data_IF_814754465701
#
_entry.id   IF_814754465701
#
_cell.length_a   1.000
_cell.length_b   1.000
_cell.length_c   1.000
_cell.angle_alpha   90.00
_cell.angle_beta   90.00
_cell.angle_gamma   90.00
#
_symmetry.space_group_name_H-M   'P 1'
#
loop_
_entity.id
_entity.type
_entity.pdbx_description
1 polymer ?
#
# COMPACT_ATOMS: atom_id res chain seq x y z
N UNK A 1 13.68 -5.85 25.08
CA UNK A 1 14.09 -5.55 23.79
C UNK A 1 13.93 -6.56 23.27
N UNK A 2 12.87 -6.92 21.81
CA UNK A 2 12.56 -7.82 20.79
C UNK A 2 13.17 -7.36 19.73
N UNK A 3 13.56 -8.05 18.83
CA UNK A 3 14.23 -7.51 17.17
C UNK A 3 13.47 -8.27 16.45
N UNK A 4 13.36 -7.65 15.30
CA UNK A 4 12.72 -8.60 14.08
C UNK A 4 13.49 -8.31 13.27
N UNK A 5 13.83 -8.75 12.01
CA UNK A 5 14.89 -8.84 10.91
C UNK A 5 13.64 -9.14 9.70
N UNK A 6 14.35 -8.11 8.88
CA UNK A 6 13.45 -7.87 7.46
C UNK A 6 14.33 -7.37 6.23
N UNK A 7 13.91 -7.23 4.94
CA UNK A 7 14.75 -6.57 3.86
C UNK A 7 14.17 -5.28 3.64
N UNK A 8 15.24 -3.86 3.79
CA UNK A 8 15.03 -2.39 4.07
C UNK A 8 14.89 -2.20 2.26
N UNK A 9 14.09 -1.13 2.41
CA UNK A 9 13.37 -0.76 1.18
C UNK A 9 14.03 0.60 1.09
N UNK A 10 13.95 1.43 2.11
CA UNK A 10 14.90 3.03 2.73
C UNK A 10 15.76 2.77 3.83
N UNK A 11 17.07 3.47 3.33
CA UNK A 11 17.84 3.77 4.54
C UNK A 11 16.82 4.59 5.26
N UNK A 12 16.65 4.54 6.49
CA UNK A 12 16.79 5.76 7.83
C UNK A 12 16.17 4.96 9.02
N UNK A 13 15.93 5.98 9.73
CA UNK A 13 15.33 5.73 11.44
C UNK A 13 14.50 6.33 11.13
N UNK A 14 13.53 5.00 11.81
CA UNK A 14 12.45 5.52 12.19
C UNK A 14 11.76 5.51 13.66
N UNK A 15 11.16 5.88 14.60
CA UNK A 15 10.91 6.47 16.16
C UNK A 15 9.54 6.18 16.66
N UNK A 16 9.24 5.59 16.54
CA UNK A 16 7.63 5.46 16.81
C UNK A 16 6.67 4.42 17.53
N UNK A 17 5.62 4.57 18.16
CA UNK A 17 4.39 3.51 18.48
C UNK A 17 4.45 2.58 17.20
N UNK A 18 4.15 1.14 17.35
CA UNK A 18 3.63 0.63 16.09
C UNK A 18 2.30 0.72 16.39
N UNK A 19 1.75 0.03 15.23
CA UNK A 19 0.39 0.17 14.53
C UNK A 19 0.19 -0.84 14.07
N UNK A 20 -0.27 -2.08 14.51
CA UNK A 20 -0.31 -3.51 13.89
C UNK A 20 -2.01 -3.12 12.52
N UNK A 21 -1.87 -2.70 11.85
CA UNK A 21 -3.17 -3.10 10.85
C UNK A 21 -3.64 -4.46 10.21
N UNK A 22 -4.55 -4.44 10.76
CA UNK A 22 -4.99 -6.41 9.79
C UNK A 22 -5.90 -5.50 9.06
N UNK A 23 -6.02 -6.21 7.95
CA UNK A 23 -7.24 -6.57 7.25
C UNK A 23 -8.68 -7.30 7.75
N UNK A 24 -9.97 -6.50 7.78
CA UNK A 24 -11.06 -7.17 8.81
C UNK A 24 -11.32 -8.60 7.48
N UNK A 25 -11.07 -9.14 8.26
CA UNK A 25 -11.62 -10.74 7.48
C UNK A 25 -13.42 -10.54 7.03
N UNK A 26 -13.54 -10.39 5.84
CA UNK A 26 -14.85 -10.23 5.63
C UNK A 26 -15.69 -11.26 5.55
N UNK A 27 -16.33 -11.41 5.93
CA UNK A 27 -17.30 -12.91 6.54
C UNK A 27 -18.43 -12.41 5.04
N UNK A 28 -18.48 -13.24 4.11
CA UNK A 28 -19.02 -13.30 3.00
C UNK A 28 -20.19 -14.34 3.38
N UNK A 29 -21.63 -14.04 2.90
CA UNK A 29 -22.60 -15.00 3.00
C UNK A 29 -22.80 -15.97 2.03
N UNK A 30 -22.91 -17.02 2.07
CA UNK A 30 -23.19 -17.78 0.87
C UNK A 30 -24.55 -18.24 0.61
N UNK A 31 -25.23 -17.44 1.54
CA UNK A 31 -26.94 -17.36 0.86
C UNK A 31 -27.49 -17.57 0.02
N UNK A 32 -28.39 -18.41 -0.94
CA UNK A 32 -29.36 -17.92 -1.60
C UNK A 32 -29.97 -16.47 -1.68
N UNK A 33 -30.01 -16.16 -2.76
CA UNK A 33 -31.26 -14.93 -3.06
C UNK A 33 -32.47 -15.19 -3.78
N UNK A 34 -33.77 -15.05 -3.53
CA UNK A 34 -34.98 -15.30 -4.37
C UNK A 34 -34.86 -13.73 -5.09
N UNK A 35 -34.42 -12.15 -5.61
CA UNK A 35 -34.12 -11.48 -6.80
C UNK A 35 -32.94 -11.78 -7.08
N UNK A 36 -32.35 -11.77 -8.49
CA UNK A 36 -31.26 -12.15 -8.51
C UNK A 36 -31.14 -10.35 -9.66
N UNK A 37 -32.10 -9.84 -10.12
CA UNK A 37 -32.07 -8.42 -11.18
C UNK A 37 -31.74 -7.34 -9.83
N UNK A 38 -32.35 -7.63 -8.57
CA UNK A 38 -31.85 -6.78 -7.50
C UNK A 38 -30.60 -6.75 -7.26
N UNK A 39 -30.30 -7.83 -6.87
CA UNK A 39 -28.88 -7.79 -6.60
C UNK A 39 -27.83 -7.65 -7.66
N UNK A 40 -27.75 -7.80 -8.82
CA UNK A 40 -27.26 -7.25 -10.28
C UNK A 40 -27.04 -6.15 -9.80
N UNK A 41 -28.51 -5.20 -10.09
CA UNK A 41 -28.66 -3.84 -9.52
C UNK A 41 -27.88 -3.26 -8.47
N UNK A 42 -27.52 -3.80 -7.65
CA UNK A 42 -26.68 -3.40 -6.39
C UNK A 42 -25.25 -3.26 -6.80
N UNK A 43 -25.08 -4.67 -7.14
CA UNK A 43 -23.94 -5.11 -7.60
C UNK A 43 -23.11 -3.82 -8.86
N UNK A 44 -23.87 -3.62 -9.37
CA UNK A 44 -23.70 -2.30 -10.71
C UNK A 44 -23.43 -1.24 -9.96
N UNK A 45 -24.54 -0.69 -8.56
CA UNK A 45 -24.07 0.32 -8.06
C UNK A 45 -22.79 0.69 -7.17
N UNK A 46 -22.61 -0.77 -6.55
CA UNK A 46 -21.47 -1.02 -5.81
C UNK A 46 -20.03 -0.54 -7.07
N UNK A 47 -20.35 -0.98 -8.27
CA UNK A 47 -19.09 -1.09 -8.91
C UNK A 47 -19.00 0.10 -9.25
N UNK A 48 -20.25 0.85 -9.63
CA UNK A 48 -19.91 2.45 -10.16
C UNK A 48 -18.79 3.34 -9.13
N UNK A 49 -19.30 3.07 -7.92
CA UNK A 49 -19.02 3.89 -6.76
C UNK A 49 -17.46 3.37 -6.54
N UNK A 50 -17.07 2.05 -6.82
CA UNK A 50 -15.74 1.74 -6.95
C UNK A 50 -14.98 2.29 -7.61
N UNK A 51 -15.61 2.54 -9.20
CA UNK A 51 -14.75 3.33 -10.21
C UNK A 51 -14.78 4.66 -10.18
N UNK A 52 -15.74 5.03 -9.33
CA UNK A 52 -15.59 6.33 -8.59
C UNK A 52 -14.19 6.74 -7.47
N UNK A 53 -14.24 6.19 -6.68
CA UNK A 53 -13.64 6.09 -5.70
C UNK A 53 -11.55 5.84 -6.48
N UNK A 54 -11.74 4.83 -7.31
CA UNK A 54 -10.28 4.88 -7.84
C UNK A 54 -10.01 5.80 -8.89
N UNK A 55 -11.38 6.85 -9.70
CA UNK A 55 -10.51 8.03 -9.97
C UNK A 55 -10.22 9.26 -9.38
N UNK A 56 -11.05 8.94 -8.25
CA UNK A 56 -10.03 9.86 -6.92
C UNK A 56 -9.33 9.82 -6.46
N UNK A 57 -8.80 8.40 -6.17
CA UNK A 57 -7.69 7.80 -5.89
C UNK A 57 -6.73 8.17 -7.02
N UNK A 58 -6.47 7.98 -8.33
CA UNK A 58 -6.05 8.65 -9.25
C UNK A 58 -5.32 10.20 -9.10
N UNK A 59 -6.23 10.98 -8.95
CA UNK A 59 -5.70 12.19 -8.81
C UNK A 59 -5.44 12.98 -7.31
N UNK A 60 -5.16 12.48 -6.56
CA UNK A 60 -4.48 12.16 -5.05
C UNK A 60 -3.20 11.97 -5.61
N UNK A 61 -3.12 9.95 -5.78
CA UNK A 61 -1.64 10.60 -6.54
C UNK A 61 -0.77 11.09 -7.61
N UNK A 62 -1.72 11.20 -8.23
CA UNK A 62 -1.25 11.79 -9.11
C UNK A 62 -0.66 13.42 -8.72
N UNK A 63 -0.95 14.27 -8.09
CA UNK A 63 -0.79 15.14 -6.97
C UNK A 63 0.02 14.64 -5.77
N UNK A 64 0.07 13.88 -4.87
CA UNK A 64 1.27 13.76 -4.03
C UNK A 64 2.39 12.57 -4.23
N UNK A 65 2.27 11.85 -5.36
CA UNK A 65 3.10 10.73 -5.71
C UNK A 65 4.01 10.82 -7.28
N UNK A 66 3.39 11.14 -7.82
CA UNK A 66 3.58 11.79 -9.33
C UNK A 66 2.99 10.30 -10.88
N UNK A 67 2.60 10.66 -11.75
CA UNK A 67 2.14 10.02 -12.49
C UNK A 67 2.46 8.40 -12.35
N UNK A 68 3.27 7.87 -12.56
CA UNK A 68 4.18 6.71 -11.63
C UNK A 68 2.87 5.72 -11.02
N UNK A 69 2.98 6.32 -10.46
CA UNK A 69 1.83 5.65 -9.12
C UNK A 69 1.09 5.86 -9.42
N UNK A 70 0.24 7.25 -9.86
CA UNK A 70 -1.48 7.48 -10.39
C UNK A 70 -1.78 6.33 -10.71
N UNK A 71 -1.30 5.89 -11.95
CA UNK A 71 -1.52 5.29 -13.48
C UNK A 71 -2.29 3.66 -12.82
N UNK A 72 -1.84 3.14 -12.08
CA UNK A 72 -2.39 1.95 -11.21
C UNK A 72 -3.61 2.33 -10.87
N UNK A 73 -4.38 3.13 -10.58
CA UNK A 73 -5.94 3.61 -10.19
C UNK A 73 -6.52 3.49 -11.43
N UNK A 74 -5.82 4.19 -12.39
CA UNK A 74 -6.70 3.88 -13.97
C UNK A 74 -7.04 2.90 -14.45
N UNK A 75 -5.80 2.16 -14.07
CA UNK A 75 -5.71 0.40 -14.46
C UNK A 75 -6.64 0.01 -14.20
N UNK A 76 -7.04 0.38 -12.15
CA UNK A 76 -7.81 -0.46 -11.50
C UNK A 76 -9.62 -0.22 -12.14
N UNK A 77 -9.54 1.25 -12.23
CA UNK A 77 -10.74 1.73 -13.30
C UNK A 77 -11.23 0.73 -14.48
N UNK A 78 -10.07 0.62 -15.44
CA UNK A 78 -10.62 -0.58 -16.63
C UNK A 78 -10.55 -1.95 -16.39
N UNK A 79 -9.92 -2.23 -15.19
CA UNK A 79 -10.42 -3.55 -14.81
C UNK A 79 -11.81 -3.72 -14.00
N UNK A 80 -12.37 -2.76 -13.68
CA UNK A 80 -13.43 -2.80 -13.06
C UNK A 80 -14.95 -2.56 -13.85
N UNK A 81 -13.94 -2.13 -15.19
CA UNK A 81 -15.27 -1.93 -16.48
C UNK A 81 -15.22 -3.38 -17.17
N UNK A 82 -14.22 -4.05 -17.07
CA UNK A 82 -13.86 -5.47 -18.17
C UNK A 82 -15.14 -6.39 -17.95
N UNK A 83 -15.48 -6.22 -18.86
CA UNK A 83 -16.88 -6.98 -19.40
C UNK A 83 -16.67 -8.72 -18.88
N UNK A 84 -15.44 -8.96 -19.02
CA UNK A 84 -15.42 -10.75 -18.53
C UNK A 84 -15.36 -10.87 -16.83
N UNK A 85 -14.79 -9.89 -16.11
CA UNK A 85 -15.37 -9.64 -15.05
C UNK A 85 -16.45 -9.40 -14.29
N UNK A 86 -17.06 -8.43 -15.15
CA UNK A 86 -18.80 -8.33 -14.74
C UNK A 86 -19.33 -9.28 -15.27
N UNK A 87 -19.19 -10.06 -16.30
CA UNK A 87 -20.31 -10.97 -16.46
C UNK A 87 -20.28 -12.13 -15.75
N UNK A 88 -18.60 -12.67 -15.56
CA UNK A 88 -18.70 -13.53 -14.95
C UNK A 88 -19.10 -13.24 -13.14
N UNK A 89 -19.30 -12.54 -12.22
CA UNK A 89 -19.59 -11.80 -11.66
C UNK A 89 -21.01 -11.88 -11.24
N UNK A 90 -22.22 -11.62 -13.08
CA UNK A 90 -23.45 -11.44 -13.17
C UNK A 90 -23.90 -12.86 -13.29
N UNK A 91 -23.15 -13.91 -14.02
CA UNK A 91 -23.80 -15.38 -14.17
C UNK A 91 -23.69 -16.21 -13.03
N UNK A 92 -22.41 -15.56 -11.81
CA UNK A 92 -22.65 -16.41 -10.78
C UNK A 92 -24.05 -15.85 -9.71
N UNK A 93 -24.08 -14.12 -10.03
CA UNK A 93 -25.37 -14.42 -9.19
C UNK A 93 -26.98 -14.68 -10.23
N UNK A 94 -27.08 -14.64 -11.32
CA UNK A 94 -28.15 -15.69 -11.90
C UNK A 94 -28.37 -16.23 -12.04
N UNK A 95 -26.97 -17.06 -12.14
CA UNK A 95 -27.28 -18.95 -12.63
C UNK A 95 -26.92 -19.55 -11.13
N UNK A 96 -26.55 -18.61 -10.14
CA UNK A 96 -26.20 -19.70 -8.73
C UNK A 96 -26.93 -18.94 -7.79
N UNK A 97 -27.70 -17.79 -7.85
CA UNK A 97 -28.84 -17.28 -7.16
C UNK A 97 -27.75 -17.21 -5.59
N UNK A 98 -26.70 -16.52 -5.97
CA UNK A 98 -25.97 -15.73 -4.74
C UNK A 98 -25.60 -14.62 -4.90
N UNK A 99 -25.33 -14.06 -3.71
CA UNK A 99 -25.40 -12.53 -3.18
C UNK A 99 -24.20 -12.07 -3.79
N UNK A 100 -24.39 -10.83 -4.41
CA UNK A 100 -23.32 -10.13 -4.93
C UNK A 100 -21.56 -9.76 -4.19
N UNK A 101 -21.91 -9.83 -2.91
CA UNK A 101 -20.43 -10.53 -1.92
C UNK A 101 -19.83 -11.58 -2.37
N UNK A 102 -20.43 -13.22 -2.22
CA UNK A 102 -20.14 -13.97 -2.94
C UNK A 102 -19.87 -14.50 -4.43
N UNK A 103 -20.38 -13.65 -5.14
CA UNK A 103 -20.20 -13.44 -6.47
C UNK A 103 -19.15 -12.38 -6.85
N UNK A 104 -18.83 -11.36 -6.08
CA UNK A 104 -17.25 -10.50 -6.69
C UNK A 104 -16.54 -11.30 -6.17
N UNK A 105 -16.31 -11.79 -4.40
CA UNK A 105 -14.86 -12.78 -4.09
C UNK A 105 -14.42 -13.90 -5.29
N UNK A 106 -16.46 -14.30 -5.45
CA UNK A 106 -15.02 -15.49 -6.16
C UNK A 106 -14.64 -15.60 -7.96
N UNK A 107 -15.70 -14.33 -8.24
CA UNK A 107 -15.12 -13.91 -9.43
C UNK A 107 -13.61 -13.64 -9.45
N UNK A 108 -13.26 -12.52 -8.63
CA UNK A 108 -12.31 -12.09 -8.33
C UNK A 108 -11.06 -12.90 -7.90
N UNK A 109 -11.33 -14.24 -6.93
CA UNK A 109 -10.42 -15.22 -7.26
C UNK A 109 -9.86 -15.64 -8.27
N UNK A 110 -10.97 -16.35 -8.53
CA UNK A 110 -10.96 -16.93 -9.88
C UNK A 110 -9.96 -15.97 -10.90
N UNK A 111 -10.11 -14.77 -11.28
CA UNK A 111 -9.57 -13.98 -11.86
C UNK A 111 -8.20 -14.02 -11.64
N UNK A 112 -8.08 -13.51 -9.93
CA UNK A 112 -6.66 -13.31 -9.46
C UNK A 112 -5.92 -14.77 -9.81
N UNK A 113 -6.49 -16.06 -9.14
CA UNK A 113 -5.52 -17.01 -9.74
C UNK A 113 -5.01 -17.69 -10.83
N UNK A 114 -6.04 -16.93 -11.84
CA UNK A 114 -5.61 -17.22 -13.19
C UNK A 114 -4.23 -16.53 -13.67
N UNK A 115 -4.04 -15.15 -13.07
CA UNK A 115 -2.64 -14.41 -13.33
C UNK A 115 -1.67 -14.36 -12.74
N UNK A 116 -2.20 -14.80 -11.32
CA UNK A 116 -0.85 -15.86 -10.13
C UNK A 116 -0.24 -17.08 -11.14
N UNK A 117 -0.99 -17.74 -11.82
CA UNK A 117 -0.41 -18.72 -12.69
C UNK A 117 0.11 -18.73 -14.07
N UNK A 118 0.75 -17.60 -14.38
CA UNK A 118 0.77 -17.11 -15.55
C UNK A 118 2.24 -16.95 -15.30
N UNK A 119 3.17 -17.20 -16.28
CA UNK A 119 4.46 -17.56 -16.76
C UNK A 119 4.80 -16.02 -16.80
N UNK A 120 4.85 -14.99 -17.06
CA UNK A 120 5.03 -13.48 -16.85
C UNK A 120 4.90 -13.07 -15.40
N UNK A 121 6.18 -12.62 -14.80
CA UNK A 121 6.39 -11.81 -13.61
C UNK A 121 5.19 -11.18 -13.41
N UNK A 122 5.19 -10.03 -14.70
CA UNK A 122 4.70 -8.66 -14.98
C UNK A 122 3.23 -9.08 -14.73
N UNK A 123 2.39 -10.10 -15.52
CA UNK A 123 1.28 -10.73 -15.47
C UNK A 123 1.08 -11.19 -13.66
N UNK A 124 1.47 -11.92 -13.32
CA UNK A 124 1.70 -12.24 -11.95
C UNK A 124 1.40 -11.40 -10.90
N UNK A 125 1.70 -10.50 -11.02
CA UNK A 125 1.41 -8.88 -9.93
C UNK A 125 0.01 -8.46 -10.47
N UNK A 126 -0.67 -8.78 -11.41
CA UNK A 126 -1.85 -8.25 -11.57
C UNK A 126 -2.54 -8.90 -10.73
N UNK A 127 -2.12 -10.08 -10.40
CA UNK A 127 -3.41 -10.66 -9.17
C UNK A 127 -3.85 -10.32 -7.96
N UNK A 128 -2.60 -9.32 -7.59
CA UNK A 128 -3.14 -8.26 -6.27
C UNK A 128 -3.63 -7.19 -6.82
N UNK A 129 -3.78 -6.81 -7.47
CA UNK A 129 -4.89 -5.99 -8.24
C UNK A 129 -6.21 -6.21 -8.78
N UNK A 130 -6.36 -7.55 -8.98
CA UNK A 130 -7.70 -7.91 -9.25
C UNK A 130 -8.04 -7.89 -7.82
N UNK A 131 -7.16 -8.46 -6.68
CA UNK A 131 -8.26 -8.44 -5.01
C UNK A 131 -8.15 -7.35 -4.92
N UNK A 132 -7.45 -6.17 -5.28
CA UNK A 132 -7.75 -4.62 -4.60
C UNK A 132 -9.05 -4.38 -4.75
N UNK A 133 -8.90 -4.43 -6.20
CA UNK A 133 -10.60 -4.29 -6.67
C UNK A 133 -11.91 -5.20 -6.63
N UNK A 134 -11.36 -5.98 -6.33
CA UNK A 134 -12.69 -7.30 -5.79
C UNK A 134 -12.91 -6.69 -4.78
N UNK A 135 -11.44 -5.82 -3.68
CA UNK A 135 -12.00 -5.70 -2.18
C UNK A 135 -12.62 -4.27 -2.14
N UNK A 136 -12.74 -3.49 -2.67
CA UNK A 136 -13.02 -2.16 -2.88
C UNK A 136 -14.71 -2.04 -3.71
N UNK A 137 -15.15 -3.04 -4.42
CA UNK A 137 -16.61 -3.35 -4.31
C UNK A 137 -17.31 -4.07 -3.28
N UNK A 138 -16.57 -5.20 -2.63
CA UNK A 138 -17.18 -5.98 -1.47
C UNK A 138 -17.34 -4.67 -0.14
N UNK A 139 -16.15 -3.59 0.14
CA UNK A 139 -16.48 -2.90 1.15
C UNK A 139 -17.38 -2.09 0.92
N UNK A 140 -17.80 -1.43 -0.32
CA UNK A 140 -19.02 -0.69 -0.86
C UNK A 140 -20.37 -1.56 -0.50
N UNK A 141 -20.11 -3.21 -0.79
CA UNK A 141 -21.44 -3.39 -0.45
C UNK A 141 -21.36 -4.03 0.93
N UNK A 142 -21.06 -3.90 1.73
CA UNK A 142 -20.70 -4.16 3.28
C UNK A 142 -20.79 -2.94 3.95
N UNK A 143 -20.61 -1.80 2.98
CA UNK A 143 -20.92 -0.39 3.79
C UNK A 143 -19.63 -0.25 4.77
N UNK A 144 -18.61 -0.95 4.68
CA UNK A 144 -17.13 -0.59 5.48
C UNK A 144 -16.90 0.56 5.11
N UNK A 145 -16.44 1.68 6.03
CA UNK A 145 -15.80 2.92 5.91
C UNK A 145 -14.22 2.64 6.24
N UNK A 146 -13.59 2.18 5.19
CA UNK A 146 -12.20 2.39 4.97
C UNK A 146 -11.32 3.76 5.76
N UNK A 147 -11.89 4.55 5.77
CA UNK A 147 -10.96 5.93 5.97
C UNK A 147 -10.63 6.07 7.65
N UNK A 148 -10.17 4.87 7.83
CA UNK A 148 -9.13 4.97 8.91
C UNK A 148 -8.33 3.61 9.00
N UNK A 149 -7.29 3.92 8.17
CA UNK A 149 -6.14 2.57 8.41
C UNK A 149 -5.15 3.14 9.06
N UNK A 150 -5.01 4.59 9.54
CA UNK A 150 -4.32 4.98 10.70
C UNK A 150 -5.34 5.36 12.11
N UNK A 151 -4.11 5.54 12.96
CA UNK A 151 -4.92 6.13 14.36
C UNK A 151 -4.34 7.42 14.29
N UNK A 152 -4.88 8.15 15.34
CA UNK A 152 -5.16 9.93 15.05
C UNK A 152 -3.24 10.13 15.30
N UNK A 153 -2.32 9.49 15.87
CA UNK A 153 -1.42 9.67 16.29
C UNK A 153 -0.12 9.52 15.52
N UNK A 154 0.86 9.90 15.10
CA UNK A 154 2.27 9.52 14.25
C UNK A 154 2.33 8.18 14.93
N UNK A 155 2.79 7.52 14.05
CA UNK A 155 2.98 5.86 14.25
C UNK A 155 3.74 5.12 12.95
N UNK A 156 4.56 4.24 13.31
CA UNK A 156 5.45 3.07 12.71
C UNK A 156 4.29 2.37 12.27
N UNK A 157 3.67 1.65 10.93
CA UNK A 157 2.61 0.72 10.51
C UNK A 157 2.99 -0.63 10.37
N UNK A 158 2.48 -1.57 10.69
CA UNK A 158 2.71 -2.40 10.67
C UNK A 158 1.81 -3.55 9.84
N UNK A 159 1.82 -3.74 8.62
CA UNK A 159 0.69 -4.78 7.86
C UNK A 159 1.32 -5.85 7.18
N UNK A 160 0.28 -7.29 7.16
CA UNK A 160 1.06 -8.02 6.13
C UNK A 160 1.71 -7.62 5.00
N UNK A 161 0.61 -7.07 4.15
CA UNK A 161 0.65 -6.35 3.20
C UNK A 161 -0.28 -5.14 2.47
N UNK A 162 0.37 -4.15 1.94
CA UNK A 162 -0.40 -3.03 1.61
C UNK A 162 -1.02 -3.12 -0.22
N UNK A 163 -1.96 -2.73 -0.21
CA UNK A 163 -2.75 -2.26 -1.45
C UNK A 163 -2.63 -1.12 -1.92
N UNK A 164 -2.46 -0.89 -3.38
CA UNK A 164 -2.36 0.72 -3.93
C UNK A 164 -3.07 1.44 -3.09
N UNK A 165 -4.67 1.65 -3.01
CA UNK A 165 -5.90 1.94 -2.66
C UNK A 165 -5.55 2.19 -1.26
N UNK A 166 -4.74 1.12 -0.22
CA UNK A 166 -4.77 1.32 1.42
C UNK A 166 -3.69 2.66 1.49
N UNK A 167 -2.66 2.53 0.37
CA UNK A 167 -1.22 3.16 0.83
C UNK A 167 -1.61 4.77 0.26
N UNK A 168 -2.24 5.27 -0.54
CA UNK A 168 -3.26 6.32 -1.06
C UNK A 168 -3.94 6.99 -0.07
N UNK A 169 -4.74 6.08 1.25
CA UNK A 169 -5.70 6.66 1.49
C UNK A 169 -5.24 7.38 2.71
N UNK A 170 -3.38 6.82 3.18
CA UNK A 170 -2.74 7.02 4.16
C UNK A 170 -2.87 8.69 4.52
N UNK A 171 -2.33 9.11 5.83
CA UNK A 171 -1.76 10.33 6.19
C UNK A 171 -0.76 10.43 6.07
N UNK A 172 0.05 10.60 5.48
CA UNK A 172 1.23 11.23 5.13
C UNK A 172 2.31 11.44 6.44
N UNK A 173 1.10 12.21 7.22
CA UNK A 173 1.92 13.31 8.41
C UNK A 173 1.94 12.41 9.64
N UNK A 174 1.32 11.48 9.63
CA UNK A 174 0.68 10.37 10.76
C UNK A 174 1.74 9.01 10.61
N UNK A 175 2.34 9.10 9.49
CA UNK A 175 3.41 8.09 9.06
C UNK A 175 4.96 7.82 9.40
N UNK A 176 5.29 7.37 9.95
CA UNK A 176 6.73 7.61 10.37
C UNK A 176 7.39 6.55 10.20
N UNK A 177 6.90 5.40 9.55
CA UNK A 177 7.53 4.17 8.75
C UNK A 177 6.48 3.22 8.33
N UNK A 178 7.27 2.12 7.65
CA UNK A 178 6.61 0.98 7.73
C UNK A 178 7.21 -0.66 7.45
N UNK A 179 6.37 -1.26 8.03
CA UNK A 179 7.26 -2.83 8.19
C UNK A 179 5.52 -3.11 7.50
N UNK A 180 6.02 -4.52 6.38
CA UNK A 180 5.07 -5.66 6.27
C UNK A 180 5.66 -6.93 6.22
N UNK A 181 4.85 -7.86 6.40
CA UNK A 181 5.50 -9.40 6.84
C UNK A 181 5.53 -9.84 5.64
N UNK A 182 5.18 -8.99 4.45
CA UNK A 182 5.08 -9.86 3.31
C UNK A 182 5.71 -8.82 2.33
N UNK A 183 5.99 -8.98 0.81
CA UNK A 183 5.84 -8.29 -0.34
C UNK A 183 7.06 -7.82 -1.08
N UNK A 184 7.21 -7.72 -1.77
CA UNK A 184 8.41 -6.80 -2.83
C UNK A 184 9.24 -6.38 -2.57
N UNK A 185 10.84 -5.93 -3.42
CA UNK A 185 10.96 -4.54 -2.96
C UNK A 185 10.64 -3.94 -4.52
N UNK A 186 9.80 -4.31 -5.50
CA UNK A 186 8.88 -3.78 -6.85
C UNK A 186 7.29 -3.47 -6.12
N UNK A 187 6.64 -3.82 -4.93
CA UNK A 187 5.60 -3.94 -4.43
C UNK A 187 5.35 -2.75 -4.67
N UNK A 188 3.62 -2.20 -4.50
CA UNK A 188 3.64 -0.75 -4.45
C UNK A 188 4.05 0.25 -3.18
N UNK A 189 3.89 -0.96 -1.89
CA UNK A 189 4.02 -0.16 -0.98
C UNK A 189 5.72 0.12 -0.67
N UNK A 190 6.32 -0.88 -1.30
CA UNK A 190 8.19 -0.30 -1.15
C UNK A 190 8.02 1.13 -2.16
N UNK A 191 7.60 1.42 -3.65
CA UNK A 191 7.50 2.31 -4.38
C UNK A 191 6.79 3.77 -3.26
N UNK A 192 6.27 3.34 -2.24
CA UNK A 192 5.45 4.67 -1.64
C UNK A 192 6.40 5.21 -0.97
N UNK A 193 7.20 3.74 -0.37
CA UNK A 193 8.06 4.20 0.73
C UNK A 193 8.79 5.13 0.47
N UNK A 194 9.64 4.81 -1.14
CA UNK A 194 10.85 5.58 -1.61
C UNK A 194 10.40 6.96 -1.75
N UNK A 195 9.33 7.32 -2.56
CA UNK A 195 8.73 8.44 -2.36
C UNK A 195 7.96 9.64 -1.41
N UNK A 196 8.05 9.06 -0.94
CA UNK A 196 8.00 9.44 0.70
C UNK A 196 8.60 9.64 1.54
N UNK A 197 10.16 9.21 0.64
CA UNK A 197 11.07 8.93 1.62
C UNK A 197 10.74 8.35 2.54
N UNK A 198 10.17 7.59 3.31
CA UNK A 198 10.01 6.95 4.47
C UNK A 198 10.63 5.54 4.94
N UNK A 199 11.27 5.45 6.33
CA UNK A 199 12.17 3.87 6.03
C UNK A 199 10.88 2.58 6.38
N UNK A 200 11.46 2.07 5.13
CA UNK A 200 10.59 0.72 5.36
C UNK A 200 10.86 -0.57 5.42
N UNK A 201 10.72 -1.72 5.53
CA UNK A 201 10.95 -2.75 5.57
C UNK A 201 9.65 -3.98 5.26
N UNK A 202 10.38 -4.59 4.61
CA UNK A 202 9.51 -5.91 3.99
C UNK A 202 9.81 -7.05 5.02
N UNK A 203 9.10 -8.66 3.86
CA UNK A 203 9.80 -9.94 4.50
C UNK A 203 9.91 -9.67 6.24
N UNK A 204 9.37 -8.88 6.63
CA UNK A 204 9.36 -9.15 8.37
C UNK A 204 9.10 -10.02 9.04
N UNK A 205 9.29 -10.85 8.64
CA UNK A 205 8.29 -12.25 9.64
C UNK A 205 8.33 -12.40 10.88
N UNK A 206 9.12 -11.48 11.76
CA UNK A 206 8.98 -12.14 13.50
C UNK A 206 8.30 -11.47 13.87
N UNK A 207 7.69 -10.48 13.32
CA UNK A 207 6.24 -9.30 14.15
C UNK A 207 5.47 -10.20 14.72
N UNK A 208 5.06 -9.76 15.87
CA UNK A 208 4.35 -10.14 16.51
C UNK A 208 3.22 -9.31 16.87
N UNK A 209 1.69 -10.23 16.63
CA UNK A 209 0.43 -9.14 17.29
C UNK A 209 0.76 -8.16 18.33
N UNK A 210 1.84 -9.05 19.68
CA UNK A 210 1.40 -8.30 21.05
C UNK A 210 2.38 -6.89 20.82
N UNK A 211 3.41 -7.25 19.83
CA UNK A 211 4.03 -5.36 19.61
C UNK A 211 3.14 -4.41 19.50
N UNK A 212 1.69 -4.44 18.80
CA UNK A 212 0.53 -3.23 18.80
C UNK A 212 0.63 -1.81 19.79
N UNK A 213 1.31 -0.91 19.75
CA UNK A 213 1.30 0.14 20.11
C UNK A 213 2.61 -0.04 21.47
N UNK A 214 3.30 -0.76 21.48
CA UNK A 214 4.55 -0.61 21.63
C UNK A 214 5.69 0.54 20.92
N UNK A 215 6.62 0.94 21.89
CA UNK A 215 7.64 1.76 21.17
C UNK A 215 8.94 0.85 20.52
N UNK A 216 8.95 1.73 19.18
CA UNK A 216 9.85 0.77 18.44
C UNK A 216 11.04 1.88 17.64
N UNK A 217 11.51 0.98 17.25
CA UNK A 217 12.67 2.01 16.13
C UNK A 217 13.04 0.69 15.33
N UNK A 218 12.40 1.50 13.59
CA UNK A 218 13.15 0.76 12.51
C UNK A 218 14.39 1.49 12.18
N UNK A 219 15.10 0.71 12.25
CA UNK A 219 16.75 0.76 11.13
C UNK A 219 16.79 0.59 10.14
N UNK A 220 16.58 1.15 8.85
CA UNK A 220 16.86 0.79 7.39
C UNK A 220 17.99 0.64 6.84
N UNK A 221 19.07 0.78 8.02
CA UNK A 221 19.98 0.68 7.55
C UNK A 221 21.00 -0.47 7.62
N UNK A 222 20.23 -1.04 9.03
CA UNK A 222 20.83 -2.20 9.39
C UNK A 222 19.40 -3.68 9.24
N UNK A 223 18.32 -3.20 8.44
CA UNK A 223 17.21 -3.69 8.05
C UNK A 223 16.53 -4.56 9.04
N UNK A 224 16.61 -3.77 10.69
CA UNK A 224 15.88 -4.46 11.68
C UNK A 224 15.13 -3.12 12.35
N UNK A 225 13.85 -3.94 13.12
CA UNK A 225 12.97 -3.90 13.87
C UNK A 225 13.24 -3.73 15.17
N UNK A 226 13.58 -2.82 16.43
CA UNK A 226 14.27 -2.59 17.75
C UNK A 226 12.39 -2.60 18.31
N UNK A 227 11.79 -3.41 18.73
CA UNK A 227 10.58 -3.08 19.98
C UNK A 227 11.24 -2.87 21.38
N UNK A 228 10.72 -1.90 22.43
CA UNK A 228 11.26 -1.76 23.28
C UNK A 228 12.97 -1.54 23.68
N UNK A 229 12.98 -0.32 22.59
CA UNK A 229 14.54 -0.44 22.77
C UNK A 229 15.10 -0.01 23.94
N UNK A 230 16.79 -0.46 24.74
CA UNK A 230 17.33 0.29 25.64
C UNK A 230 17.16 1.86 25.45
N UNK A 231 17.37 2.53 26.47
CA UNK A 231 17.54 3.76 26.30
C UNK A 231 18.90 4.03 25.92
N UNK A 232 20.12 3.30 25.69
CA UNK A 232 21.25 3.63 25.27
C UNK A 232 21.20 3.29 23.43
N UNK A 233 20.31 1.97 23.28
CA UNK A 233 20.67 2.18 22.07
C UNK A 233 19.50 3.18 21.30
N UNK A 234 18.36 3.29 21.98
CA UNK A 234 16.72 4.35 21.83
C UNK A 234 18.02 6.18 21.44
N UNK A 235 18.74 6.44 22.32
CA UNK A 235 19.45 7.35 22.39
C UNK A 235 20.86 7.41 21.26
N UNK A 236 20.88 6.53 20.74
CA UNK A 236 22.17 6.19 19.99
C UNK A 236 21.79 6.51 18.04
N UNK A 237 20.18 5.82 18.37
CA UNK A 237 19.42 6.10 17.01
C UNK A 237 18.64 6.81 16.38
N UNK A 238 18.52 7.72 17.87
CA UNK A 238 17.61 9.27 17.78
C UNK A 238 18.84 10.24 17.30
N UNK A 239 20.54 9.97 17.80
CA UNK A 239 21.17 10.96 17.17
C UNK A 239 21.09 11.21 15.66
N UNK A 240 21.36 9.26 15.39
CA UNK A 240 21.75 8.99 13.81
C UNK A 240 20.63 9.94 13.11
N UNK A 241 19.30 9.51 13.45
CA UNK A 241 17.87 10.27 12.61
C UNK A 241 17.68 11.47 12.57
N UNK A 242 18.31 12.05 13.53
CA UNK A 242 18.95 13.58 13.72
C UNK A 242 19.87 14.01 12.82
N UNK A 243 20.94 13.23 12.39
CA UNK A 243 22.37 13.49 11.86
C UNK A 243 21.49 13.15 9.83
N UNK A 244 20.63 12.40 10.21
CA UNK A 244 20.15 11.75 8.59
C UNK A 244 19.36 13.35 8.04
N UNK A 245 18.19 13.63 9.15
CA UNK A 245 17.34 14.42 8.76
C UNK A 245 18.28 15.80 8.42
N UNK A 246 19.41 16.16 8.98
CA UNK A 246 20.10 17.43 8.87
C UNK A 246 20.69 17.33 7.40
N UNK A 247 21.08 15.75 7.19
CA UNK A 247 21.40 15.66 5.69
C UNK A 247 20.57 16.25 4.49
N UNK A 248 19.41 15.50 4.57
CA UNK A 248 17.83 16.01 3.81
C UNK A 248 18.32 16.93 3.75
N UNK A 249 17.85 17.89 4.79
CA UNK A 249 17.18 19.37 4.49
C UNK A 249 18.63 19.95 3.66
N UNK A 250 19.77 19.72 4.00
CA UNK A 250 20.83 20.48 3.20
C UNK A 250 21.10 20.01 1.97
N UNK A 251 20.55 18.55 1.64
CA UNK A 251 20.33 18.15 0.29
C UNK A 251 18.95 18.66 -0.74
N UNK A 252 18.33 19.32 0.05
CA UNK A 252 16.92 19.67 -0.40
C UNK A 252 17.37 21.18 -0.57
N UNK A 253 18.32 22.05 -0.04
CA UNK A 253 18.82 22.88 -0.29
C UNK A 253 19.01 23.79 -1.39
N UNK A 254 20.22 22.41 -1.66
CA UNK A 254 20.78 21.98 -3.07
C UNK A 254 20.03 22.09 -4.03
N UNK A 255 18.66 21.30 -4.04
CA UNK A 255 17.92 21.51 -4.91
C UNK A 255 17.97 22.79 -6.18
N UNK A 256 18.43 22.61 -7.07
CA UNK A 256 18.31 23.55 -7.56
C UNK A 256 19.14 24.33 -8.38
N UNK A 257 20.30 24.69 -7.32
CA UNK A 257 21.55 25.06 -7.31
C UNK A 257 22.14 25.07 -8.08
N UNK A 258 22.76 25.67 -9.38
CA UNK A 258 23.87 24.85 -10.10
C UNK A 258 24.79 24.90 -9.67
N UNK A 259 25.44 23.96 -10.03
CA UNK A 259 26.47 23.01 -9.58
C UNK A 259 27.66 23.81 -10.61
N UNK A 260 28.89 23.96 -9.81
CA UNK A 260 29.86 25.02 -9.80
C UNK A 260 31.18 23.82 -10.11
N UNK A 261 32.00 23.78 -11.25
CA UNK A 261 32.55 22.80 -11.37
C UNK A 261 33.75 23.65 -10.13
N UNK A 262 34.54 22.85 -9.02
CA UNK A 262 35.16 22.64 -8.43
C UNK A 262 36.69 23.89 -8.91
N UNK A 263 37.44 23.17 -10.22
CA UNK A 263 38.35 23.29 -10.47
C UNK A 263 38.33 24.33 -11.78
N UNK A 264 37.09 25.01 -12.55
CA UNK A 264 36.70 25.98 -13.65
C UNK A 264 36.29 27.19 -13.15
N UNK A 265 35.70 27.13 -11.90
CA UNK A 265 34.46 27.99 -11.81
C UNK A 265 33.00 27.84 -13.31
N UNK A 266 33.10 27.39 -14.18
CA UNK A 266 32.56 27.05 -15.61
C UNK A 266 30.95 26.46 -14.93
N UNK A 267 30.22 26.85 -15.32
CA UNK A 267 29.20 25.52 -15.40
C UNK A 267 29.24 24.21 -16.16
N UNK A 268 28.96 23.13 -15.60
CA UNK A 268 29.17 22.05 -15.81
C UNK A 268 27.60 21.69 -17.23
N UNK A 269 27.82 21.92 -18.53
CA UNK A 269 26.99 21.82 -19.88
C UNK A 269 27.48 19.92 -19.83
N UNK A 270 26.60 18.88 -19.28
CA UNK A 270 26.68 18.03 -20.62
C UNK A 270 25.65 17.83 -21.71
N UNK A 271 26.72 17.83 -22.62
CA UNK A 271 25.58 17.07 -23.82
C UNK A 271 24.74 15.73 -23.73
N UNK A 272 23.54 16.28 -23.51
CA UNK A 272 22.42 15.33 -24.36
C UNK A 272 22.74 14.22 -25.26
N UNK A 273 22.88 13.35 -24.93
CA UNK A 273 23.28 11.97 -26.08
C UNK A 273 21.66 11.46 -25.38
#
# INVERSE_FOLDING_TARGET
MQVGTGRSILNGIAIGKLKIYKKKDTVISTAEIADTAAEVARFEAAQQKAIEQQTALYEKALAEAGEDIAEVFNIHAMMLEDDDFVDAIKEIINGQHKCAEYAVKTAGDNQAAVFAAMDDPYLQARSADVIDIAQAILDILQGVDNASLQGTEPSILVAEDLAPSETVRMDKSLLLGFITREGSSNSHTAILARSMNIPALIQCKDIQDDWDGKMAVVDGYNACVYVDPTPDLLKSLKKRQQEDQKKQALLQELKGKPTKSARTGWPAHWPAR
#
